data_IF_131952393145
#
_entry.id   IF_131952393145
#
_cell.length_a   1.000
_cell.length_b   1.000
_cell.length_c   1.000
_cell.angle_alpha   90.00
_cell.angle_beta   90.00
_cell.angle_gamma   90.00
#
_symmetry.space_group_name_H-M   'P 1'
#
loop_
_entity.id
_entity.type
_entity.pdbx_description
1 polymer ?
#
# COMPACT_ATOMS: atom_id res chain seq x y z
N UNK A 1 -3.91 -1.37 -16.29
CA UNK A 1 -3.42 -2.84 -16.31
C UNK A 1 -3.16 -3.22 -15.30
N UNK A 2 -3.78 -4.52 -14.90
CA UNK A 2 -3.30 -5.33 -13.06
C UNK A 2 -2.94 -6.53 -13.47
N UNK A 3 -2.32 -6.74 -14.21
CA UNK A 3 -1.47 -8.37 -14.91
C UNK A 3 -0.67 -9.10 -14.24
N UNK A 4 0.41 -8.30 -13.30
CA UNK A 4 1.49 -8.68 -12.94
C UNK A 4 1.24 -8.06 -11.13
N UNK A 5 -0.01 -7.64 -10.89
CA UNK A 5 -0.52 -7.40 -9.29
C UNK A 5 -0.34 -6.20 -8.53
N UNK A 6 0.58 -5.55 -9.83
CA UNK A 6 0.90 -4.30 -9.22
C UNK A 6 0.55 -3.01 -9.02
N UNK A 7 -0.94 -3.54 -8.76
CA UNK A 7 -2.25 -2.35 -8.45
C UNK A 7 -2.44 -2.87 -6.92
N UNK A 8 -2.20 -3.94 -6.40
CA UNK A 8 -2.02 -4.18 -5.18
C UNK A 8 -3.62 -4.57 -4.53
N UNK A 9 -4.69 -4.47 -5.97
CA UNK A 9 -5.88 -5.19 -5.19
C UNK A 9 -6.22 -6.79 -4.62
N UNK A 10 -5.00 -7.27 -5.33
CA UNK A 10 -5.34 -8.92 -4.67
C UNK A 10 -5.94 -9.40 -5.77
N UNK A 11 -6.08 -9.23 -6.97
CA UNK A 11 -6.25 -9.76 -8.50
C UNK A 11 -5.25 -9.22 -9.46
N UNK A 12 -5.20 -9.74 -10.29
CA UNK A 12 -4.80 -9.20 -11.58
C UNK A 12 -5.91 -8.52 -12.98
N UNK A 13 -6.86 -8.64 -12.46
CA UNK A 13 -7.82 -7.36 -13.34
C UNK A 13 -7.27 -5.97 -13.53
N UNK A 14 -8.07 -5.64 -14.34
CA UNK A 14 -7.66 -3.78 -14.95
C UNK A 14 -8.55 -3.38 -13.96
N UNK A 15 -8.62 -2.09 -13.41
CA UNK A 15 -9.21 -0.93 -12.80
C UNK A 15 -9.32 0.13 -13.35
N UNK A 16 -10.38 0.42 -13.54
CA UNK A 16 -11.22 1.47 -14.35
C UNK A 16 -10.92 2.84 -13.14
N UNK A 17 -10.71 2.68 -12.27
CA UNK A 17 -11.37 3.72 -11.28
C UNK A 17 -10.44 3.43 -9.85
N UNK A 18 -10.07 4.57 -9.16
CA UNK A 18 -8.97 4.57 -8.21
C UNK A 18 -10.13 3.82 -6.84
N UNK A 19 -9.26 2.28 -6.64
CA UNK A 19 -9.50 1.52 -5.40
C UNK A 19 -8.70 1.78 -4.27
N UNK A 20 -9.49 1.64 -3.12
CA UNK A 20 -8.46 1.53 -1.77
C UNK A 20 -7.59 0.19 -1.37
N UNK A 21 -6.73 0.12 -1.65
CA UNK A 21 -5.43 -0.94 -1.55
C UNK A 21 -5.79 -1.00 0.27
N UNK A 22 -6.26 -2.05 0.13
CA UNK A 22 -6.06 -2.83 1.57
C UNK A 22 -5.24 -3.89 2.00
N UNK A 23 -4.63 -4.04 3.20
CA UNK A 23 -4.21 -5.35 3.59
C UNK A 23 -3.24 -5.50 4.66
N UNK A 24 -2.85 -6.04 5.65
CA UNK A 24 -2.84 -6.65 6.91
C UNK A 24 -1.29 -5.75 7.07
N UNK A 25 -0.25 -5.58 5.88
CA UNK A 25 0.64 -5.13 6.08
C UNK A 25 0.82 -3.68 6.36
N UNK A 26 -0.52 -2.73 5.51
CA UNK A 26 -0.96 -1.24 5.97
C UNK A 26 -1.08 -1.13 6.80
N UNK A 27 -1.84 -1.76 7.69
CA UNK A 27 -2.74 -1.24 9.20
C UNK A 27 -1.71 -0.29 9.99
N UNK A 28 -1.85 0.09 10.45
CA UNK A 28 -1.03 1.33 11.57
C UNK A 28 0.25 2.06 11.10
N UNK A 29 -0.45 2.26 9.47
CA UNK A 29 1.12 2.39 8.89
C UNK A 29 0.39 3.94 7.89
N UNK A 30 1.53 4.98 7.77
CA UNK A 30 1.11 5.84 7.01
C UNK A 30 2.01 6.13 5.54
N UNK A 31 1.75 6.06 4.17
CA UNK A 31 2.19 5.71 3.04
C UNK A 31 2.58 6.89 3.20
N UNK A 32 3.99 7.41 2.58
CA UNK A 32 4.26 8.34 2.53
C UNK A 32 4.94 8.80 0.99
N UNK A 33 5.46 7.90 0.26
CA UNK A 33 5.47 7.68 -1.23
C UNK A 33 5.61 6.66 -1.71
N UNK A 34 5.00 6.49 -2.89
CA UNK A 34 4.44 5.12 -3.69
C UNK A 34 5.59 5.65 -4.94
N UNK A 35 6.25 4.63 -5.71
CA UNK A 35 6.86 3.76 -6.71
C UNK A 35 6.51 3.12 -7.77
N UNK A 36 6.76 2.81 -9.31
CA UNK A 36 6.32 2.07 -9.46
C UNK A 36 7.02 1.63 -10.84
N UNK A 37 7.34 0.21 -11.17
CA UNK A 37 8.18 -0.15 -12.54
C UNK A 37 7.53 -1.17 -13.22
N UNK A 38 7.85 -1.64 -13.99
CA UNK A 38 6.60 -2.37 -15.26
C UNK A 38 6.05 -3.27 -14.89
N UNK A 39 6.35 -4.47 -13.68
CA UNK A 39 5.81 -5.37 -12.98
C UNK A 39 5.74 -5.49 -11.60
N UNK A 40 6.41 -4.45 -11.28
CA UNK A 40 6.40 -3.75 -9.09
C UNK A 40 5.81 -2.20 -9.01
N UNK A 41 5.40 -2.61 -7.48
CA UNK A 41 5.33 -0.99 -6.62
C UNK A 41 5.99 -1.30 -5.74
N UNK A 42 6.40 -0.35 -5.11
CA UNK A 42 6.88 0.19 -3.73
C UNK A 42 5.36 1.09 -3.02
N UNK A 43 6.00 0.89 -2.16
CA UNK A 43 5.18 2.06 -1.06
C UNK A 43 6.19 1.95 -0.10
N UNK A 44 6.71 3.60 0.37
CA UNK A 44 7.41 3.86 1.75
C UNK A 44 6.60 4.20 2.63
N UNK A 45 6.88 3.70 3.91
CA UNK A 45 5.96 3.96 4.78
C UNK A 45 6.11 4.29 6.20
N UNK A 46 5.53 4.80 7.20
CA UNK A 46 6.06 5.38 8.43
C UNK A 46 4.98 4.84 9.32
N UNK A 47 5.94 4.07 10.25
CA UNK A 47 4.85 3.58 11.29
C UNK A 47 4.98 5.12 12.44
N UNK A 48 3.64 5.67 13.22
CA UNK A 48 3.75 6.40 14.24
C UNK A 48 4.17 5.91 15.54
N UNK A 49 5.41 6.08 15.92
CA UNK A 49 6.14 5.85 17.46
C UNK A 49 5.41 6.48 18.16
N UNK A 50 4.10 4.99 18.79
CA UNK A 50 3.22 5.55 20.03
C UNK A 50 4.08 6.09 20.74
N UNK A 51 4.10 7.58 21.85
CA UNK A 51 4.64 7.41 22.70
C UNK A 51 3.96 6.46 24.02
N UNK A 52 4.69 5.92 24.92
CA UNK A 52 3.96 5.17 25.47
C UNK A 52 3.68 5.83 26.56
N UNK A 53 2.56 6.86 27.23
CA UNK A 53 2.73 7.24 28.09
C UNK A 53 2.74 6.33 29.02
N UNK A 54 4.18 6.64 30.21
CA UNK A 54 3.57 5.92 31.66
C UNK A 54 3.21 6.71 32.37
N UNK A 55 2.01 5.78 33.06
CA UNK A 55 1.17 6.53 34.11
C UNK A 55 2.17 6.24 35.68
#
# INVERSE_FOLDING_TARGET
MGTNGQLGTGGEDDVEEPILVKGKQLEGKTIVRVAGGGQHTLALATIKKQRKSNS
#
